data_IF_237076968668
#
_entry.id   IF_237076968668
#
_cell.length_a   1.000
_cell.length_b   1.000
_cell.length_c   1.000
_cell.angle_alpha   90.00
_cell.angle_beta   90.00
_cell.angle_gamma   90.00
#
_symmetry.space_group_name_H-M   'P 1'
#
loop_
_entity.id
_entity.type
_entity.pdbx_description
1 polymer ?
#
# COMPACT_ATOMS: atom_id res chain seq x y z
N UNK A 1 -7.93 -14.48 -3.41
CA UNK A 1 -6.47 -13.86 -3.18
C UNK A 1 -6.63 -12.24 -3.39
N UNK A 2 -5.56 -11.66 -3.23
CA UNK A 2 -5.84 -10.42 -3.29
C UNK A 2 -5.07 -9.96 -5.10
N UNK A 3 -6.11 -8.80 -5.10
CA UNK A 3 -5.19 -8.56 -6.64
C UNK A 3 -4.40 -7.54 -6.80
N UNK A 4 -4.01 -7.07 -5.75
CA UNK A 4 -2.41 -6.02 -5.52
C UNK A 4 -2.11 -6.57 -4.09
N UNK A 5 -0.72 -6.21 -3.86
CA UNK A 5 -0.19 -5.96 -2.76
C UNK A 5 -0.72 -5.03 -1.91
N UNK A 6 -0.89 -3.58 -2.92
CA UNK A 6 -0.93 -2.27 -2.52
C UNK A 6 -1.89 -1.39 -3.46
N UNK A 7 -2.55 -1.10 -1.95
CA UNK A 7 -3.60 0.45 -2.72
C UNK A 7 -3.15 1.59 -2.49
N UNK A 8 -2.79 2.48 -3.37
CA UNK A 8 -2.80 3.62 -3.37
C UNK A 8 -3.92 4.38 -3.39
N UNK A 9 -4.12 5.50 -2.48
CA UNK A 9 -5.36 6.20 -2.36
C UNK A 9 -5.03 7.38 -2.43
N UNK A 10 -5.04 8.58 -3.40
CA UNK A 10 -4.42 9.98 -3.24
C UNK A 10 -5.91 10.57 -2.84
N UNK A 11 -5.02 11.37 -2.00
CA UNK A 11 -6.12 12.52 -1.05
C UNK A 11 -6.21 14.03 -1.48
N UNK A 12 -6.08 14.12 -2.69
CA UNK A 12 -5.21 15.41 -3.54
C UNK A 12 -5.87 14.94 -4.89
N UNK A 13 -5.68 16.10 -5.38
CA UNK A 13 -5.90 16.05 -7.09
C UNK A 13 -4.85 15.79 -7.57
N UNK A 14 -3.61 16.05 -7.12
CA UNK A 14 -2.33 15.62 -7.46
C UNK A 14 -2.08 14.08 -8.00
N UNK A 15 -2.28 13.73 -9.14
CA UNK A 15 -2.25 12.23 -9.07
C UNK A 15 -0.98 12.16 -9.45
N UNK A 16 0.20 13.24 -10.04
CA UNK A 16 1.74 12.73 -10.28
C UNK A 16 2.21 12.53 -9.34
N UNK A 17 2.48 12.51 -8.19
CA UNK A 17 2.53 12.14 -6.90
C UNK A 17 2.43 10.43 -6.96
N UNK A 18 0.72 10.36 -6.68
CA UNK A 18 0.58 8.85 -6.84
C UNK A 18 0.69 7.85 -7.61
N UNK A 19 1.14 8.29 -9.29
CA UNK A 19 1.66 7.81 -10.36
C UNK A 19 3.36 7.27 -10.02
N UNK A 20 3.81 8.26 -9.47
CA UNK A 20 5.58 7.91 -9.32
C UNK A 20 5.46 7.47 -8.49
N UNK A 21 4.41 7.33 -7.28
CA UNK A 21 4.64 6.22 -6.13
C UNK A 21 4.09 4.70 -6.43
N UNK A 22 3.07 4.70 -7.49
CA UNK A 22 3.08 3.33 -8.18
C UNK A 22 4.48 2.65 -8.73
N UNK A 23 4.91 3.65 -9.29
CA UNK A 23 5.68 3.26 -10.38
C UNK A 23 6.89 2.78 -9.83
N UNK A 24 7.33 3.49 -8.34
CA UNK A 24 8.55 2.79 -7.55
C UNK A 24 8.52 1.63 -7.57
N UNK A 25 6.60 1.28 -6.76
CA UNK A 25 6.66 0.23 -6.22
C UNK A 25 6.42 -0.83 -7.21
N UNK A 26 6.14 -0.53 -8.20
CA UNK A 26 6.29 -1.63 -9.31
C UNK A 26 7.11 -1.68 -9.64
N UNK A 27 8.47 -1.15 -10.01
CA UNK A 27 9.68 -1.23 -10.12
C UNK A 27 10.56 -2.42 -9.18
N UNK A 28 9.95 -1.75 -8.03
CA UNK A 28 10.60 -2.77 -7.11
C UNK A 28 10.44 -4.40 -6.98
N UNK A 29 9.20 -4.74 -7.51
CA UNK A 29 8.65 -5.94 -8.01
C UNK A 29 7.12 -5.99 -7.00
N UNK A 30 6.74 -4.90 -6.43
CA UNK A 30 5.05 -5.22 -5.51
C UNK A 30 3.74 -4.63 -6.58
N UNK A 31 2.90 -5.26 -6.54
CA UNK A 31 1.96 -5.31 -7.08
C UNK A 31 1.24 -4.00 -6.67
N UNK A 32 0.98 -2.87 -7.57
CA UNK A 32 0.42 -1.89 -6.80
C UNK A 32 -0.97 -1.72 -7.88
N UNK A 33 -1.90 -1.51 -7.11
CA UNK A 33 -3.01 -0.66 -7.51
C UNK A 33 -3.22 0.58 -6.91
N UNK A 34 -3.73 1.73 -8.44
CA UNK A 34 -4.05 3.14 -8.09
C UNK A 34 -5.52 3.20 -8.03
N UNK A 35 -6.15 3.77 -6.88
CA UNK A 35 -7.44 4.36 -6.53
C UNK A 35 -7.59 5.59 -7.54
N UNK A 36 -8.28 5.90 -8.84
CA UNK A 36 -8.13 6.75 -9.80
C UNK A 36 -9.58 7.62 -9.28
N UNK A 37 -10.81 7.14 -8.52
CA UNK A 37 -11.80 7.28 -8.15
C UNK A 37 -12.09 8.87 -7.05
N UNK A 38 -12.38 9.60 -6.82
CA UNK A 38 -12.78 10.71 -6.19
C UNK A 38 -14.04 10.16 -5.16
N UNK A 39 -13.78 9.11 -4.45
CA UNK A 39 -14.89 8.80 -3.41
C UNK A 39 -14.40 9.01 -2.00
N UNK A 40 -15.62 8.56 -0.99
CA UNK A 40 -15.14 9.00 0.13
C UNK A 40 -14.36 8.30 0.79
N UNK A 41 -13.32 8.48 1.99
CA UNK A 41 -12.91 7.42 2.22
C UNK A 41 -12.84 6.11 2.89
N UNK A 42 -13.67 6.85 3.60
CA UNK A 42 -14.28 5.22 3.67
C UNK A 42 -14.98 3.92 2.83
N UNK A 43 -15.54 4.66 1.93
CA UNK A 43 -15.23 3.66 0.84
C UNK A 43 -13.97 3.16 -0.31
N UNK A 44 -12.82 3.90 0.34
CA UNK A 44 -11.38 3.66 -0.58
C UNK A 44 -11.05 2.42 0.26
N UNK A 45 -11.58 3.13 1.76
CA UNK A 45 -10.71 1.81 2.86
C UNK A 45 -11.61 0.45 2.74
N UNK A 46 -12.86 0.58 2.70
CA UNK A 46 -13.43 -0.12 2.41
C UNK A 46 -13.38 -1.41 1.17
N UNK A 47 -12.67 -0.56 0.30
CA UNK A 47 -13.06 -1.70 -0.73
C UNK A 47 -11.35 -2.35 -0.46
N UNK A 48 -9.97 -1.62 0.07
CA UNK A 48 -8.98 -2.39 0.37
C UNK A 48 -9.33 -3.84 1.11
N UNK A 49 -10.19 -3.45 1.80
CA UNK A 49 -10.63 -4.13 2.79
C UNK A 49 -11.16 -5.67 2.48
N UNK A 50 -12.00 -5.10 1.39
CA UNK A 50 -13.14 -5.93 0.74
C UNK A 50 -12.24 -6.81 -0.05
N UNK A 51 -11.33 -6.47 -0.94
CA UNK A 51 -10.50 -6.93 -1.90
C UNK A 51 -9.06 -7.82 -0.91
N UNK A 52 -8.92 -7.79 0.13
CA UNK A 52 -8.21 -8.63 1.29
C UNK A 52 -6.78 -7.68 0.66
N UNK A 53 -6.50 -6.85 0.33
CA UNK A 53 -5.06 -5.89 -0.12
C UNK A 53 -4.60 -5.46 1.07
N UNK A 54 -3.55 -6.09 1.58
CA UNK A 54 -2.36 -6.16 2.79
C UNK A 54 -1.80 -4.68 3.31
N UNK A 55 -1.50 -3.65 2.35
CA UNK A 55 -1.40 -2.54 2.57
C UNK A 55 -1.90 -1.65 1.46
N UNK A 56 -2.25 -0.36 2.48
CA UNK A 56 -2.42 1.24 1.77
C UNK A 56 -1.50 2.22 1.63
N UNK A 57 -1.55 2.80 0.94
CA UNK A 57 -0.61 4.21 0.96
C UNK A 57 -1.93 5.41 0.68
N UNK A 58 -1.34 6.23 1.94
CA UNK A 58 -2.44 7.57 1.41
C UNK A 58 -1.36 8.65 1.27
N UNK A 59 -1.91 9.15 -0.01
CA UNK A 59 -1.10 10.59 -0.08
C UNK A 59 -1.81 11.55 -0.21
N UNK A 60 -1.58 12.68 0.93
CA UNK A 60 -2.27 13.71 0.76
C UNK A 60 -1.37 15.03 1.05
N UNK A 61 -1.91 16.19 0.70
CA UNK A 61 -1.29 17.46 0.75
C UNK A 61 0.43 17.28 1.53
N UNK A 62 -0.39 17.18 2.68
CA UNK A 62 0.96 17.16 3.89
C UNK A 62 2.21 16.06 3.37
N UNK A 63 1.60 14.70 3.51
CA UNK A 63 2.59 14.09 2.53
C UNK A 63 3.07 14.14 1.34
N UNK A 64 2.93 14.40 0.67
CA UNK A 64 3.63 15.03 -0.56
C UNK A 64 4.33 16.38 -0.48
N UNK A 65 3.72 17.38 0.52
CA UNK A 65 4.91 18.41 0.44
C UNK A 65 6.32 17.83 1.54
N UNK A 66 5.70 16.99 2.18
CA UNK A 66 6.93 16.90 3.32
C UNK A 66 7.78 15.43 2.74
N UNK A 67 7.57 14.99 1.86
CA UNK A 67 8.12 13.91 0.67
C UNK A 67 7.99 12.21 1.81
N UNK A 68 7.18 12.42 1.97
CA UNK A 68 6.62 11.25 2.79
C UNK A 68 5.29 10.59 1.91
N UNK A 69 5.38 9.12 2.76
CA UNK A 69 4.07 8.13 2.48
C UNK A 69 3.39 7.75 3.83
N UNK A 70 1.96 7.75 3.97
CA UNK A 70 1.49 6.73 4.89
C UNK A 70 1.16 5.65 4.73
N UNK A 71 1.56 5.18 5.10
CA UNK A 71 1.72 3.40 4.75
C UNK A 71 0.71 2.70 5.81
N UNK A 72 -0.50 1.85 5.51
CA UNK A 72 -1.18 1.31 6.53
C UNK A 72 -0.95 0.07 6.29
N UNK A 73 -0.85 -1.11 7.26
CA UNK A 73 -1.04 -2.84 6.93
C UNK A 73 -2.43 -2.77 7.56
N UNK A 74 -3.00 -3.34 6.71
CA UNK A 74 -4.22 -3.85 6.55
C UNK A 74 -4.51 -4.94 7.71
N UNK A 75 -4.09 -5.30 7.80
CA UNK A 75 -3.80 -6.41 8.67
C UNK A 75 -3.65 -6.78 10.18
N UNK A 76 -2.56 -5.70 10.85
CA UNK A 76 -2.19 -4.77 12.10
C UNK A 76 -3.01 -3.65 12.47
N UNK A 77 -3.29 -2.95 11.44
CA UNK A 77 -3.85 -1.54 11.46
C UNK A 77 -3.59 -0.67 11.94
N UNK A 78 -1.56 -0.49 11.63
CA UNK A 78 -0.81 0.02 12.35
C UNK A 78 -0.66 1.33 11.03
N UNK A 79 0.06 2.08 11.04
CA UNK A 79 0.37 3.23 10.28
C UNK A 79 0.87 4.46 10.65
N UNK A 80 2.26 4.22 9.52
CA UNK A 80 3.14 5.12 9.81
C UNK A 80 3.77 5.85 8.87
N UNK A 81 3.94 7.11 8.57
CA UNK A 81 4.83 8.00 8.02
C UNK A 81 6.11 7.97 7.63
N UNK A 82 6.31 7.28 6.17
CA UNK A 82 7.99 6.68 6.10
C UNK A 82 8.07 8.01 4.57
N UNK A 83 9.59 7.79 3.95
CA UNK A 83 10.02 8.12 2.91
C UNK A 83 9.26 7.18 1.51
N UNK A 84 9.44 7.56 0.40
CA UNK A 84 9.03 6.44 -0.27
C UNK A 84 9.88 5.12 -0.49
N UNK A 85 11.24 5.49 -0.29
CA UNK A 85 12.39 4.15 -0.27
C UNK A 85 11.86 3.28 1.14
N UNK A 86 11.91 4.14 2.30
CA UNK A 86 11.88 3.45 3.05
C UNK A 86 10.06 2.39 3.17
N UNK A 87 9.25 3.32 2.53
CA UNK A 87 7.60 2.64 2.26
C UNK A 87 8.34 1.32 1.32
N UNK A 88 8.60 1.33 0.50
CA UNK A 88 9.15 0.01 -0.53
C UNK A 88 9.65 -0.84 0.40
N UNK A 89 10.73 -0.57 1.14
CA UNK A 89 11.19 -1.64 1.83
C UNK A 89 10.80 -2.48 3.38
N UNK A 90 9.73 -1.50 3.87
CA UNK A 90 8.27 -2.07 4.57
C UNK A 90 7.80 -2.81 3.97
N UNK A 91 6.89 -2.98 2.80
CA UNK A 91 6.14 -3.72 2.29
C UNK A 91 6.88 -4.52 1.51
N UNK A 92 7.83 -4.97 1.17
CA UNK A 92 8.54 -6.00 0.73
C UNK A 92 9.09 -6.82 1.92
N UNK A 93 9.42 -6.08 3.15
CA UNK A 93 9.81 -6.97 4.03
C UNK A 93 8.37 -7.70 4.82
N UNK A 94 7.66 -7.02 4.85
CA UNK A 94 5.93 -6.84 5.19
C UNK A 94 5.38 -8.24 4.74
N UNK A 95 5.22 -7.94 2.89
CA UNK A 95 4.81 -9.13 2.30
C UNK A 95 5.94 -10.42 2.08
N UNK A 96 7.20 -10.58 2.68
CA UNK A 96 7.74 -11.29 2.51
C UNK A 96 7.84 -12.13 3.86
N UNK A 97 7.36 -11.67 4.61
CA UNK A 97 6.88 -12.22 6.20
C UNK A 97 5.61 -12.66 6.09
N UNK A 98 5.01 -12.06 5.67
CA UNK A 98 3.19 -13.09 5.13
C UNK A 98 3.54 -14.42 4.20
N UNK A 99 4.45 -14.35 3.27
CA UNK A 99 4.78 -15.63 1.96
C UNK A 99 5.29 -16.47 3.31
N UNK A 100 6.48 -16.15 4.02
CA UNK A 100 6.98 -16.66 4.97
C UNK A 100 5.87 -17.58 6.05
N UNK A 101 5.01 -16.81 6.33
CA UNK A 101 4.11 -17.61 7.08
C UNK A 101 3.69 -18.78 6.27
N UNK A 102 2.94 -18.37 5.13
CA UNK A 102 2.30 -19.34 4.48
C UNK A 102 2.98 -20.21 3.92
N UNK A 103 4.22 -20.74 3.60
CA UNK A 103 5.16 -21.57 3.12
C UNK A 103 5.22 -22.37 4.29
N UNK A 104 5.67 -21.80 5.79
CA UNK A 104 5.47 -22.83 6.72
C UNK A 104 4.23 -23.32 7.62
N UNK A 105 3.09 -22.91 6.70
CA UNK A 105 1.92 -23.43 6.82
C UNK A 105 1.75 -24.49 5.80
N UNK A 106 2.04 -24.34 4.85
CA UNK A 106 2.15 -25.36 3.95
C UNK A 106 3.27 -26.68 4.16
N UNK A 107 4.19 -26.59 4.97
CA UNK A 107 5.03 -27.58 5.07
C UNK A 107 5.02 -28.25 6.25
N UNK A 108 4.13 -27.53 6.97
CA UNK A 108 3.35 -28.29 8.13
C UNK A 108 2.33 -29.91 8.24
N UNK A 109 2.23 -29.47 6.97
CA UNK A 109 1.28 -30.78 6.09
C UNK A 109 1.75 -31.89 6.02
#
# INVERSE_FOLDING_TARGET
>A
KAPADVLILPMTDDMGAAIKTATALRSAGIRTQLYGEQKKFKHKIGYADKLGIPFVIFLGEDEINAGVVAVKDMESGEQVKVSLDEAVNLIRAGLAKKNEGKVICDKSI
#
